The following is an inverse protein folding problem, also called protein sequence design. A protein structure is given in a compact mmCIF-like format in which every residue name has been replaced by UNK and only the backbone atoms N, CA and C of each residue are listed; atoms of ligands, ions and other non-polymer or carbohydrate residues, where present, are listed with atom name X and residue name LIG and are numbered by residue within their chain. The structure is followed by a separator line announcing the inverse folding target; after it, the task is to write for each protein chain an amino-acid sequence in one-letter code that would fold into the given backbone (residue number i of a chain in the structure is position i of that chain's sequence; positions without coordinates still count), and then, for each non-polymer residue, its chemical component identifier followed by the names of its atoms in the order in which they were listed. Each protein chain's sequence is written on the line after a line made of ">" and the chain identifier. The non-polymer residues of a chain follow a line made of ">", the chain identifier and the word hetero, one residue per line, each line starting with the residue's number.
data_IF_788031894472
#
_entry.id   IF_788031894472
#
_cell.length_a   1.000
_cell.length_b   1.000
_cell.length_c   1.000
_cell.angle_alpha   90.00
_cell.angle_beta   90.00
_cell.angle_gamma   90.00
#
_symmetry.space_group_name_H-M   'P 1'
#
loop_
_entity.id
_entity.type
_entity.pdbx_description
1 polymer ?
#
# COMPACT_ATOMS: atom_id res chain seq x y z
N UNK A 1 12.55 -33.28 4.40
CA UNK A 1 11.29 -33.29 4.27
C UNK A 1 10.70 -33.07 2.63
N UNK A 2 9.58 -33.75 1.79
CA UNK A 2 9.77 -33.17 0.65
C UNK A 2 9.13 -32.14 0.90
N UNK A 3 10.14 -30.94 0.33
CA UNK A 3 9.75 -29.79 -0.15
C UNK A 3 8.75 -29.52 -1.25
N UNK A 4 7.77 -29.00 -1.64
CA UNK A 4 6.75 -28.70 -3.14
C UNK A 4 7.74 -28.73 -4.27
N UNK A 5 9.26 -28.13 -3.94
CA UNK A 5 10.23 -28.05 -4.71
C UNK A 5 11.50 -27.80 -4.02
N UNK A 6 12.67 -27.80 -4.70
CA UNK A 6 13.92 -27.67 -3.57
C UNK A 6 14.48 -26.96 -3.09
N UNK A 7 13.78 -25.68 -3.77
CA UNK A 7 13.77 -23.70 -3.44
C UNK A 7 12.21 -23.65 -2.64
N UNK A 8 11.59 -23.87 -1.82
CA UNK A 8 10.39 -23.35 -1.68
C UNK A 8 10.81 -22.92 -0.09
N UNK A 9 10.23 -21.84 0.22
CA UNK A 9 10.36 -21.10 1.44
C UNK A 9 10.19 -21.81 2.20
N UNK A 10 11.13 -21.86 3.72
CA UNK A 10 10.96 -22.61 4.88
C UNK A 10 9.83 -21.88 5.89
N UNK A 11 9.72 -20.72 5.66
CA UNK A 11 8.07 -20.45 6.34
C UNK A 11 7.02 -20.78 6.44
N UNK A 12 6.63 -21.49 5.09
CA UNK A 12 5.83 -22.21 4.77
C UNK A 12 5.69 -23.82 4.76
N UNK A 13 4.79 -23.55 5.60
CA UNK A 13 4.55 -25.81 6.21
C UNK A 13 3.59 -26.00 5.84
N UNK A 14 3.49 -27.34 4.88
CA UNK A 14 2.31 -28.00 4.28
C UNK A 14 1.56 -28.87 5.42
N UNK A 15 0.92 -28.88 6.02
CA UNK A 15 0.19 -29.72 7.17
C UNK A 15 0.36 -31.30 6.39
N UNK A 16 0.74 -32.61 7.02
CA UNK A 16 1.22 -33.96 6.69
C UNK A 16 -0.16 -34.02 5.61
N UNK A 17 -1.37 -34.25 5.84
CA UNK A 17 -2.44 -34.39 5.50
C UNK A 17 -2.38 -33.78 3.98
N UNK A 18 -1.79 -32.49 3.83
CA UNK A 18 -1.70 -32.02 2.51
C UNK A 18 -0.46 -32.34 1.55
N UNK A 19 0.58 -32.73 2.29
CA UNK A 19 1.48 -33.67 1.59
C UNK A 19 1.27 -34.72 0.83
N UNK A 20 -0.03 -35.86 1.66
CA UNK A 20 0.09 -36.93 1.01
C UNK A 20 -1.14 -37.27 0.13
N UNK A 21 -1.14 -35.84 -0.51
CA UNK A 21 -1.91 -35.96 -2.04
C UNK A 21 -0.53 -35.69 -2.96
N UNK A 22 0.08 -36.56 -3.29
CA UNK A 22 0.84 -36.36 -4.18
C UNK A 22 0.69 -36.25 -5.71
N UNK A 23 0.80 -35.40 -6.20
CA UNK A 23 1.34 -34.49 -7.06
C UNK A 23 0.90 -32.83 -7.93
N UNK A 24 0.76 -32.24 -6.51
CA UNK A 24 -0.39 -31.34 -6.85
C UNK A 24 0.10 -29.58 -6.53
N UNK A 25 1.88 -29.33 -6.16
CA UNK A 25 2.21 -28.01 -6.84
C UNK A 25 2.79 -28.20 -7.56
N UNK A 26 2.81 -27.13 -8.60
CA UNK A 26 4.34 -26.93 -9.59
C UNK A 26 4.42 -25.64 -9.75
N UNK A 27 5.60 -25.18 -10.01
CA UNK A 27 5.56 -23.55 -10.81
C UNK A 27 5.32 -23.27 -11.59
N UNK A 28 4.90 -22.00 -11.53
CA UNK A 28 3.71 -21.63 -12.43
C UNK A 28 3.31 -20.15 -12.39
N UNK A 29 2.78 -20.25 -13.46
CA UNK A 29 1.53 -18.45 -13.23
C UNK A 29 0.32 -18.47 -13.48
N UNK A 30 -0.61 -18.19 -13.17
CA UNK A 30 -1.61 -17.77 -13.78
C UNK A 30 -1.99 -15.99 -13.64
N UNK A 31 -3.10 -15.44 -14.40
CA UNK A 31 -3.17 -14.37 -14.79
C UNK A 31 -4.52 -14.09 -15.38
N UNK A 32 -4.88 -13.02 -14.73
CA UNK A 32 -6.78 -12.56 -15.39
C UNK A 32 -7.00 -11.16 -15.46
N UNK A 33 -7.78 -10.20 -16.03
CA UNK A 33 -8.24 -9.32 -15.63
C UNK A 33 -8.54 -8.52 -14.26
N UNK A 34 -7.73 -7.83 -13.58
CA UNK A 34 -8.33 -7.23 -12.61
C UNK A 34 -9.63 -6.86 -12.72
N UNK A 35 -10.34 -6.78 -11.72
CA UNK A 35 -12.08 -6.58 -11.53
C UNK A 35 -12.41 -5.20 -11.20
N UNK A 36 -13.01 -4.51 -11.99
CA UNK A 36 -13.28 -3.11 -11.89
C UNK A 36 -12.22 -2.48 -12.70
N UNK A 37 -11.48 -2.63 -13.49
CA UNK A 37 -10.48 -2.24 -14.71
C UNK A 37 -10.65 -3.05 -15.91
N UNK A 38 -10.71 -1.70 -16.99
CA UNK A 38 -10.61 -2.18 -18.25
C UNK A 38 -9.01 -2.39 -18.91
N UNK A 39 -7.96 -2.48 -18.30
CA UNK A 39 -6.44 -2.74 -18.90
C UNK A 39 -5.73 -3.07 -18.08
N UNK A 40 -5.62 -3.35 -16.55
CA UNK A 40 -5.16 -3.96 -15.84
C UNK A 40 -5.05 -5.15 -15.37
N UNK A 41 -3.88 -6.22 -15.35
CA UNK A 41 -3.98 -7.62 -15.20
C UNK A 41 -3.28 -7.91 -13.89
N UNK A 42 -3.88 -9.11 -13.07
CA UNK A 42 -3.61 -9.55 -11.77
C UNK A 42 -3.08 -10.44 -12.20
N UNK A 43 -1.47 -10.49 -11.70
CA UNK A 43 -0.59 -12.70 -12.24
C UNK A 43 -0.92 -12.71 -10.27
N UNK A 44 -0.73 -14.03 -10.36
CA UNK A 44 -0.31 -14.93 -9.66
C UNK A 44 0.77 -16.29 -9.91
N UNK A 45 1.68 -15.93 -9.11
CA UNK A 45 2.83 -16.82 -9.35
C UNK A 45 3.54 -17.46 -8.42
N UNK A 46 3.68 -18.53 -8.34
CA UNK A 46 3.95 -19.99 -7.98
C UNK A 46 5.49 -20.10 -8.31
N UNK A 47 6.80 -19.70 -7.71
CA UNK A 47 7.52 -20.49 -8.27
C UNK A 47 8.98 -20.32 -6.93
N UNK A 48 10.46 -21.08 -7.20
CA UNK A 48 11.38 -20.76 -6.18
C UNK A 48 11.62 -20.01 -5.85
N UNK A 49 12.66 -19.75 -5.05
CA UNK A 49 13.20 -18.96 -4.39
C UNK A 49 14.05 -17.82 -5.34
N UNK A 50 14.92 -18.36 -5.96
CA UNK A 50 15.61 -18.05 -6.66
C UNK A 50 15.28 -17.38 -7.80
N UNK A 51 13.36 -17.81 -8.51
CA UNK A 51 13.02 -17.31 -9.72
C UNK A 51 12.39 -16.17 -9.23
N UNK A 52 11.57 -15.99 -8.16
CA UNK A 52 11.13 -14.92 -7.55
C UNK A 52 11.96 -13.75 -7.09
N UNK A 53 13.11 -14.08 -6.87
CA UNK A 53 14.25 -13.01 -7.18
C UNK A 53 14.56 -12.35 -8.15
N UNK A 54 15.22 -13.06 -9.02
CA UNK A 54 15.64 -12.69 -10.43
C UNK A 54 13.90 -11.97 -11.05
N UNK A 55 13.00 -12.71 -10.52
CA UNK A 55 11.44 -11.75 -11.00
C UNK A 55 11.23 -10.33 -10.36
N UNK A 56 11.54 -10.49 -9.15
CA UNK A 56 11.32 -9.24 -8.04
C UNK A 56 12.51 -8.17 -8.77
N UNK A 57 13.85 -8.54 -9.05
CA UNK A 57 14.97 -7.55 -9.38
C UNK A 57 14.61 -7.16 -10.75
N UNK A 58 14.30 -8.01 -12.05
CA UNK A 58 14.09 -7.75 -13.48
C UNK A 58 12.86 -6.93 -13.55
N UNK A 59 11.95 -6.92 -12.24
CA UNK A 59 10.37 -6.20 -12.36
C UNK A 59 10.95 -4.58 -11.53
N UNK A 60 12.12 -5.02 -10.69
CA UNK A 60 12.83 -3.28 -10.20
C UNK A 60 13.14 -2.70 -11.24
N UNK A 61 14.18 -3.28 -12.23
CA UNK A 61 15.05 -2.66 -13.23
C UNK A 61 13.35 -2.12 -14.48
N UNK A 62 12.02 -2.52 -14.33
CA UNK A 62 11.06 -2.71 -15.39
C UNK A 62 10.82 -1.49 -15.11
N UNK A 63 10.73 -0.84 -13.46
CA UNK A 63 9.79 0.05 -13.15
C UNK A 63 10.72 1.79 -13.29
N UNK A 64 9.90 2.83 -13.39
CA UNK A 64 10.46 3.86 -13.66
C UNK A 64 11.54 3.94 -12.68
N UNK A 65 12.39 5.26 -12.86
CA UNK A 65 13.71 5.71 -11.82
C UNK A 65 13.22 5.89 -10.17
N UNK A 66 12.53 5.82 -10.22
CA UNK A 66 11.61 5.87 -8.52
C UNK A 66 10.70 4.98 -8.54
N UNK A 67 10.32 4.49 -7.47
CA UNK A 67 9.24 3.59 -6.49
C UNK A 67 9.66 3.32 -5.27
N UNK A 68 7.98 3.00 -4.71
CA UNK A 68 8.04 2.85 -3.08
C UNK A 68 8.20 1.60 -2.71
N UNK A 69 8.93 0.83 -2.15
CA UNK A 69 8.52 -0.18 -0.92
C UNK A 69 7.73 -0.54 -0.33
N UNK A 70 6.99 -1.99 -0.55
CA UNK A 70 6.01 -2.48 0.90
C UNK A 70 6.80 -3.16 1.76
N UNK A 71 6.48 -3.02 3.08
CA UNK A 71 6.83 -4.33 4.10
C UNK A 71 5.46 -4.31 4.74
N UNK A 72 5.09 -6.07 4.95
CA UNK A 72 4.09 -6.23 5.24
C UNK A 72 4.39 -6.94 6.84
N UNK A 73 4.42 -6.72 7.75
CA UNK A 73 4.63 -7.83 8.94
C UNK A 73 3.68 -7.70 10.07
N UNK A 74 3.63 -8.40 11.26
CA UNK A 74 2.99 -8.58 12.64
C UNK A 74 4.04 -7.76 13.43
N UNK A 75 3.23 -6.29 13.44
CA UNK A 75 3.95 -5.31 15.06
C UNK A 75 4.08 -5.97 16.49
N UNK A 76 2.47 -6.31 16.38
CA UNK A 76 2.02 -6.75 18.00
C UNK A 76 1.69 -7.87 18.46
N UNK A 77 2.09 -8.63 19.53
CA UNK A 77 1.90 -9.95 19.89
C UNK A 77 0.44 -9.87 20.26
N UNK A 78 -0.51 -11.00 19.81
CA UNK A 78 -2.24 -10.54 19.80
C UNK A 78 -2.20 -10.68 21.51
N UNK A 79 -3.08 -9.45 21.90
CA UNK A 79 -3.23 -9.53 23.73
C UNK A 79 -4.05 -10.29 23.92
N UNK A 80 -4.23 -10.90 25.31
CA UNK A 80 -5.27 -12.51 25.09
C UNK A 80 -6.97 -11.92 25.68
N UNK A 81 -6.97 -10.30 24.98
CA UNK A 81 -8.16 -10.17 25.43
C UNK A 81 -8.88 -9.92 24.04
N UNK A 82 -7.89 -9.78 23.18
CA UNK A 82 -8.45 -9.37 21.54
C UNK A 82 -9.37 -10.57 21.15
N UNK A 83 -10.65 -9.89 20.61
CA UNK A 83 -11.37 -11.41 19.61
C UNK A 83 -10.98 -11.45 18.37
N UNK A 84 -10.31 -10.15 17.85
CA UNK A 84 -10.22 -9.95 16.81
C UNK A 84 -8.35 -11.00 16.46
N UNK A 85 -8.10 -11.93 15.40
CA UNK A 85 -6.97 -12.42 15.00
C UNK A 85 -6.30 -11.03 14.65
N UNK A 86 -5.03 -11.55 15.00
CA UNK A 86 -3.72 -10.10 14.84
C UNK A 86 -3.30 -9.91 13.24
N UNK A 87 -3.31 -8.75 12.84
CA UNK A 87 -3.65 -8.76 11.36
C UNK A 87 -2.09 -7.77 10.91
N UNK A 88 -1.56 -8.11 10.10
CA UNK A 88 -0.19 -7.73 9.68
C UNK A 88 -0.06 -6.40 9.37
N UNK A 89 0.42 -5.48 10.03
CA UNK A 89 0.83 -3.69 9.45
C UNK A 89 1.43 -3.99 8.38
N UNK A 90 1.11 -3.22 7.10
CA UNK A 90 1.72 -2.85 5.79
C UNK A 90 2.28 -1.35 6.37
N UNK A 91 3.78 -1.17 5.89
CA UNK A 91 4.58 0.25 5.93
C UNK A 91 4.94 0.25 4.83
N UNK A 92 4.93 1.41 4.51
CA UNK A 92 5.45 2.13 2.39
C UNK A 92 6.74 2.88 2.84
N UNK A 93 7.45 2.92 2.30
CA UNK A 93 8.60 3.74 2.10
C UNK A 93 8.05 5.08 1.15
N UNK A 94 8.70 6.34 1.50
CA UNK A 94 8.79 7.34 0.35
C UNK A 94 8.87 6.63 -1.23
N UNK A 95 8.51 7.65 -2.03
CA UNK A 95 9.12 7.00 -3.50
C UNK A 95 10.68 7.72 -3.57
N UNK A 96 11.48 6.70 -3.66
CA UNK A 96 12.75 6.94 -3.95
C UNK A 96 13.24 5.79 -4.91
N UNK A 97 14.52 6.57 -5.48
CA UNK A 97 15.22 5.33 -6.70
C UNK A 97 15.40 3.65 -6.42
N UNK A 98 15.15 3.52 -7.18
CA UNK A 98 14.89 1.87 -7.31
C UNK A 98 16.03 1.16 -6.70
N UNK A 99 17.29 1.58 -7.70
CA UNK A 99 18.61 1.07 -6.81
C UNK A 99 18.91 1.24 -5.41
N UNK A 100 18.33 2.56 -4.84
CA UNK A 100 19.04 2.69 -3.48
C UNK A 100 17.97 1.71 -2.40
N UNK A 101 16.39 1.26 -3.01
CA UNK A 101 15.87 0.50 -2.54
C UNK A 101 16.22 -0.80 -2.34
N UNK A 102 16.84 -1.56 -3.72
CA UNK A 102 17.48 -2.63 -4.18
C UNK A 102 19.01 -3.17 -3.16
N UNK A 103 19.68 -1.51 -3.19
CA UNK A 103 21.04 -1.83 -2.47
C UNK A 103 20.55 -1.95 -1.03
N UNK A 104 19.87 -0.94 -0.26
CA UNK A 104 19.14 -1.72 0.88
C UNK A 104 19.18 -2.53 1.57
N UNK A 105 18.08 -3.63 0.36
CA UNK A 105 17.11 -4.85 0.52
C UNK A 105 18.73 -5.89 0.55
N UNK A 106 19.63 -5.86 -0.76
CA UNK A 106 20.50 -6.94 -0.25
C UNK A 106 20.82 -6.95 0.53
N UNK A 107 21.45 -6.96 2.27
CA UNK A 107 21.54 -7.87 2.99
C UNK A 107 19.97 -8.46 3.75
N UNK A 108 18.98 -8.12 3.84
CA UNK A 108 17.72 -8.77 3.78
C UNK A 108 17.06 -9.78 3.05
N UNK A 109 17.69 -10.11 2.25
CA UNK A 109 16.89 -10.67 1.01
C UNK A 109 16.34 -12.45 1.06
N UNK A 110 17.56 -13.05 1.87
CA UNK A 110 17.03 -14.27 2.44
C UNK A 110 16.40 -14.34 3.21
N UNK A 111 16.32 -13.26 4.34
CA UNK A 111 15.44 -13.29 5.45
C UNK A 111 13.95 -13.20 5.30
N UNK A 112 13.70 -12.07 4.47
CA UNK A 112 12.16 -11.65 4.06
C UNK A 112 11.58 -12.40 3.42
N UNK A 113 12.58 -13.08 2.26
CA UNK A 113 12.06 -13.98 0.98
C UNK A 113 11.52 -15.37 1.91
N UNK A 114 12.49 -15.97 2.81
CA UNK A 114 12.26 -17.31 3.65
C UNK A 114 10.99 -17.05 4.92
N UNK A 115 11.11 -16.48 5.59
CA UNK A 115 10.21 -15.97 6.91
C UNK A 115 8.71 -16.39 6.45
N UNK A 116 7.99 -17.05 7.62
CA UNK A 116 7.02 -17.05 7.12
C UNK A 116 5.88 -15.71 7.79
N UNK A 117 6.06 -14.91 8.28
CA UNK A 117 5.10 -13.62 8.45
C UNK A 117 5.51 -12.17 8.09
N UNK A 118 6.41 -12.27 6.96
CA UNK A 118 7.01 -11.12 6.25
C UNK A 118 6.76 -11.74 4.54
N UNK A 119 5.98 -10.35 4.46
CA UNK A 119 5.13 -10.05 2.76
C UNK A 119 6.32 -8.80 2.70
N UNK A 120 6.67 -8.62 0.93
CA UNK A 120 6.78 -7.26 0.92
C UNK A 120 7.11 -6.76 -0.98
N UNK A 121 7.07 -5.50 -1.31
CA UNK A 121 7.20 -5.57 -2.67
C UNK A 121 7.57 -4.25 -2.94
N UNK A 122 7.25 -4.20 -4.47
CA UNK A 122 7.96 -2.66 -4.99
C UNK A 122 6.78 -2.30 -5.72
N UNK A 123 6.23 -1.31 -6.09
CA UNK A 123 5.18 -0.68 -6.55
C UNK A 123 5.35 1.02 -7.20
N UNK A 124 4.57 1.13 -8.02
CA UNK A 124 4.56 2.67 -8.96
C UNK A 124 3.62 2.55 -9.26
N UNK A 125 2.75 3.47 -8.35
CA UNK A 125 1.53 3.92 -8.83
C UNK A 125 1.14 4.78 -9.86
N UNK A 126 2.05 5.43 -10.81
CA UNK A 126 2.23 6.55 -11.72
C UNK A 126 2.54 5.25 -13.22
N UNK A 127 3.04 4.60 -12.91
CA UNK A 127 3.35 3.32 -13.80
C UNK A 127 1.79 2.39 -13.87
N UNK A 128 1.50 2.19 -12.56
CA UNK A 128 0.32 1.23 -12.51
C UNK A 128 0.86 -0.16 -12.65
N UNK A 129 2.06 -0.21 -11.97
CA UNK A 129 3.04 -1.55 -11.45
C UNK A 129 3.41 -1.56 -10.30
N UNK A 130 2.89 -3.49 -9.66
CA UNK A 130 2.97 -3.33 -8.35
C UNK A 130 3.24 -5.38 -8.71
N UNK A 131 4.54 -4.77 -7.46
CA UNK A 131 4.90 -6.95 -7.33
C UNK A 131 4.92 -7.08 -5.69
N UNK A 132 4.34 -7.66 -5.25
CA UNK A 132 4.00 -7.92 -4.02
C UNK A 132 4.27 -9.32 -3.84
N UNK A 133 5.03 -10.38 -2.82
CA UNK A 133 5.25 -11.30 -2.48
C UNK A 133 4.82 -11.57 -0.77
N UNK A 134 3.64 -12.40 -0.96
CA UNK A 134 2.95 -11.89 0.38
C UNK A 134 4.02 -13.01 1.25
N UNK A 135 2.97 -12.87 2.86
CA UNK A 135 3.12 -14.22 4.25
C UNK A 135 3.40 -15.54 3.48
N UNK A 136 1.70 -15.48 2.70
CA UNK A 136 1.49 -16.90 2.00
C UNK A 136 2.52 -16.67 0.75
N UNK A 137 3.55 -16.13 0.57
CA UNK A 137 4.66 -16.92 -0.36
C UNK A 137 4.56 -17.13 -2.02
N UNK A 138 3.41 -16.23 -2.06
CA UNK A 138 3.11 -16.10 -3.54
C UNK A 138 2.77 -14.87 -4.24
N UNK A 139 3.85 -14.80 -5.44
CA UNK A 139 4.04 -13.51 -5.71
C UNK A 139 2.84 -12.83 -6.48
N UNK A 140 2.69 -11.79 -6.30
CA UNK A 140 1.14 -11.07 -7.00
C UNK A 140 2.05 -10.01 -8.02
N UNK A 141 1.04 -9.83 -8.70
CA UNK A 141 1.50 -8.99 -9.96
C UNK A 141 0.78 -8.04 -10.68
N UNK A 142 0.57 -6.43 -10.52
CA UNK A 142 -0.77 -6.08 -11.15
C UNK A 142 0.32 -5.18 -11.79
N UNK A 143 -0.48 -5.30 -13.39
CA UNK A 143 -0.12 -4.47 -14.43
C UNK A 143 -0.63 -4.16 -15.70
N UNK A 144 -0.75 -2.82 -16.37
CA UNK A 144 -1.23 -2.50 -17.58
C UNK A 144 -0.16 -3.42 -18.79
N UNK A 145 0.85 -3.76 -18.63
CA UNK A 145 1.88 -4.31 -19.52
C UNK A 145 2.02 -5.71 -19.31
N UNK A 146 0.87 -6.67 -19.46
CA UNK A 146 0.86 -7.85 -19.00
C UNK A 146 1.36 -8.85 -20.26
N UNK A 147 2.16 -8.54 -21.15
CA UNK A 147 2.65 -9.17 -22.22
C UNK A 147 4.47 -9.08 -21.43
N UNK A 148 4.71 -7.83 -21.08
CA UNK A 148 5.65 -7.64 -20.95
C UNK A 148 6.23 -8.20 -19.39
N UNK A 149 5.52 -8.56 -18.77
CA UNK A 149 5.55 -9.33 -17.12
C UNK A 149 5.79 -11.05 -17.69
N UNK A 150 5.02 -11.34 -18.98
CA UNK A 150 4.78 -13.12 -19.13
C UNK A 150 6.11 -13.41 -19.83
N UNK A 151 6.99 -12.08 -20.85
CA UNK A 151 7.96 -12.38 -21.23
C UNK A 151 9.27 -12.09 -19.86
N UNK A 152 9.46 -11.45 -19.20
CA UNK A 152 10.10 -11.76 -17.77
C UNK A 152 10.07 -13.05 -17.64
N UNK A 153 8.55 -13.94 -17.10
CA UNK A 153 8.10 -14.79 -16.35
C UNK A 153 8.94 -15.96 -17.54
N UNK A 154 8.57 -15.76 -18.45
CA UNK A 154 9.04 -16.94 -19.74
C UNK A 154 10.77 -16.97 -19.09
N UNK A 155 11.43 -15.94 -19.38
CA UNK A 155 12.86 -16.11 -19.49
C UNK A 155 13.57 -16.22 -18.11
N UNK A 156 12.72 -16.31 -17.16
CA UNK A 156 13.05 -16.74 -15.32
C UNK A 156 12.79 -18.30 -15.22
N UNK A 157 12.12 -18.63 -16.80
CA UNK A 157 11.19 -20.44 -16.12
C UNK A 157 10.17 -20.45 -15.79
N UNK A 158 9.14 -19.86 -15.59
CA UNK A 158 8.47 -20.23 -14.87
C UNK A 158 7.24 -20.23 -16.00
N UNK A 159 6.34 -21.49 -16.29
CA UNK A 159 5.47 -21.18 -17.14
C UNK A 159 4.13 -20.73 -16.75
N UNK A 160 3.38 -20.50 -18.05
CA UNK A 160 1.58 -19.97 -17.63
C UNK A 160 0.95 -21.39 -17.79
N UNK A 161 0.32 -21.92 -16.75
CA UNK A 161 -0.50 -22.66 -15.93
C UNK A 161 -2.13 -22.11 -15.63
N UNK A 162 -3.16 -22.05 -16.38
CA UNK A 162 -4.56 -21.87 -16.35
C UNK A 162 -4.96 -22.55 -14.96
N UNK A 163 -4.60 -23.64 -13.97
CA UNK A 163 -4.71 -24.21 -13.25
C UNK A 163 -3.84 -23.92 -12.13
N UNK A 164 -2.80 -23.38 -11.87
CA UNK A 164 -2.29 -23.00 -11.06
C UNK A 164 -3.14 -23.44 -9.82
N UNK A 165 -2.01 -24.36 -8.91
CA UNK A 165 -2.62 -24.66 -7.48
C UNK A 165 -1.69 -23.96 -6.55
N UNK A 166 -2.03 -23.42 -5.90
CA UNK A 166 -1.48 -23.06 -4.82
C UNK A 166 -1.58 -23.85 -3.39
N UNK A 167 -0.33 -23.30 -2.64
CA UNK A 167 -0.47 -24.09 -1.01
C UNK A 167 -1.29 -23.44 -0.20
N UNK A 168 -1.90 -22.73 -0.86
CA UNK A 168 -3.24 -21.27 -0.10
C UNK A 168 -4.34 -22.47 -0.17
N UNK A 169 -4.69 -22.96 -0.67
CA UNK A 169 -5.40 -23.99 -1.44
C UNK A 169 -5.51 -25.61 -0.35
N UNK A 170 -4.46 -25.24 0.54
CA UNK A 170 -4.11 -26.24 1.15
C UNK A 170 -3.85 -26.16 2.26
N UNK A 171 -4.13 -26.90 3.43
CA UNK A 171 -3.99 -26.47 5.07
C UNK A 171 -2.15 -26.32 5.18
N UNK A 172 -1.73 -25.19 5.69
CA UNK A 172 -0.24 -24.89 5.95
C UNK A 172 -0.47 -24.33 7.03
N UNK A 173 0.81 -24.27 7.75
CA UNK A 173 1.47 -23.35 8.90
C UNK A 173 2.89 -22.14 8.86
N UNK A 174 2.05 -21.05 8.84
CA UNK A 174 3.63 -19.77 8.98
C UNK A 174 4.34 -19.98 9.85
N UNK A 175 5.49 -19.66 10.07
CA UNK A 175 6.57 -19.96 10.80
C UNK A 175 7.52 -19.12 10.48
N UNK A 176 8.24 -18.37 11.56
CA UNK A 176 8.92 -17.44 11.84
C UNK A 176 10.37 -18.30 11.15
N UNK A 177 11.23 -17.76 11.27
CA UNK A 177 12.80 -18.34 10.89
C UNK A 177 13.53 -18.90 12.28
N UNK A 178 12.97 -18.22 13.60
CA UNK A 178 13.43 -18.53 14.73
C UNK A 178 12.69 -19.52 15.25
N UNK A 179 11.24 -20.85 14.78
CA UNK A 179 10.64 -21.74 15.09
C UNK A 179 11.65 -23.00 14.38
N UNK A 180 12.58 -22.79 13.54
CA UNK A 180 13.46 -23.74 12.80
C UNK A 180 14.49 -23.88 13.69
N UNK A 181 14.99 -25.34 14.03
CA UNK A 181 16.44 -25.36 14.51
C UNK A 181 17.69 -24.70 13.52
N UNK A 182 18.51 -24.66 13.89
CA UNK A 182 19.54 -24.06 12.96
C UNK A 182 20.37 -25.08 12.13
N UNK A 183 19.94 -26.18 12.25
CA UNK A 183 20.70 -27.34 11.04
C UNK A 183 20.14 -27.39 10.20
N UNK A 184 18.20 -26.88 10.17
CA UNK A 184 17.23 -27.26 9.76
C UNK A 184 17.11 -25.77 8.64
N UNK A 185 17.90 -25.10 8.99
CA UNK A 185 17.63 -23.70 8.23
C UNK A 185 18.52 -23.48 6.83
N UNK A 186 18.45 -23.01 6.09
CA UNK A 186 19.33 -22.78 4.77
C UNK A 186 20.67 -22.42 4.99
N UNK A 187 21.64 -22.55 4.67
CA UNK A 187 22.72 -22.57 4.22
C UNK A 187 23.23 -21.43 5.12
N UNK A 188 22.69 -20.37 4.04
CA UNK A 188 22.81 -18.50 3.36
C UNK A 188 21.82 -18.26 5.10
N UNK A 189 21.31 -18.39 6.41
CA UNK A 189 20.47 -18.37 7.52
C UNK A 189 21.18 -18.90 8.38
N UNK A 190 22.63 -19.44 8.58
CA UNK A 190 22.86 -20.69 9.38
C UNK A 190 23.26 -19.80 10.52
N UNK A 191 24.73 -18.76 9.87
CA UNK A 191 25.34 -18.13 10.29
C UNK A 191 24.50 -16.66 11.14
N UNK A 192 23.17 -16.27 11.06
CA UNK A 192 22.92 -15.35 12.09
C UNK A 192 22.45 -15.35 12.76
N UNK A 193 22.48 -14.70 13.68
CA UNK A 193 21.98 -14.82 15.85
C UNK A 193 20.65 -14.59 15.63
N UNK A 194 20.06 -14.84 16.46
CA UNK A 194 18.84 -14.92 16.94
C UNK A 194 17.96 -14.30 16.46
N UNK A 195 18.62 -12.58 16.72
CA UNK A 195 18.27 -11.28 16.88
C UNK A 195 18.43 -10.62 15.18
N UNK A 196 19.28 -11.69 14.12
CA UNK A 196 19.07 -11.54 12.80
C UNK A 196 17.97 -12.22 12.31
N UNK A 197 17.50 -13.36 12.95
CA UNK A 197 16.93 -14.16 12.56
C UNK A 197 15.08 -13.52 12.63
N UNK A 198 14.69 -12.73 13.80
CA UNK A 198 13.85 -12.14 14.39
C UNK A 198 13.25 -11.68 13.38
N UNK A 199 11.90 -11.57 13.15
CA UNK A 199 11.43 -10.82 11.94
C UNK A 199 10.72 -9.52 12.18
N UNK A 200 10.73 -9.19 13.79
CA UNK A 200 10.29 -8.13 14.10
C UNK A 200 11.32 -6.82 14.58
N UNK A 201 12.52 -7.63 14.20
CA UNK A 201 14.02 -6.92 14.65
C UNK A 201 14.16 -6.19 13.14
N UNK A 202 14.81 -7.00 12.27
CA UNK A 202 15.17 -6.81 10.53
C UNK A 202 14.01 -6.22 9.89
N UNK A 203 12.50 -6.46 10.22
CA UNK A 203 11.98 -5.61 9.61
C UNK A 203 11.74 -3.80 10.25
N UNK A 204 12.09 -3.63 11.22
CA UNK A 204 12.36 -2.64 12.19
C UNK A 204 13.65 -1.83 11.57
N UNK A 205 14.35 -2.18 11.33
CA UNK A 205 16.03 -1.61 10.75
C UNK A 205 15.17 -1.62 9.00
N UNK A 206 14.76 -2.19 8.24
CA UNK A 206 13.79 -1.62 6.95
C UNK A 206 13.49 -0.45 6.74
N UNK A 207 12.28 -0.36 8.37
CA UNK A 207 11.38 0.66 8.40
C UNK A 207 12.71 1.99 8.46
N UNK A 208 13.24 1.80 9.62
CA UNK A 208 14.41 3.32 10.04
C UNK A 208 15.35 3.05 9.00
N UNK A 209 15.66 2.17 7.82
CA UNK A 209 16.74 2.31 7.27
C UNK A 209 15.84 3.28 5.43
N UNK A 210 14.33 2.66 5.27
CA UNK A 210 14.14 2.96 3.95
C UNK A 210 12.80 4.31 4.97
N UNK A 211 12.72 4.57 6.11
CA UNK A 211 12.13 5.98 6.17
C UNK A 211 10.45 5.50 6.57
N UNK A 212 10.18 4.56 6.30
CA UNK A 212 8.56 4.21 6.03
C UNK A 212 7.61 4.47 7.11
N UNK A 213 6.95 4.76 7.04
CA UNK A 213 5.30 4.84 7.60
C UNK A 213 4.31 3.22 7.69
N UNK A 214 3.56 3.31 8.52
CA UNK A 214 2.19 2.87 8.67
C UNK A 214 1.17 3.04 7.71
N UNK A 215 0.65 2.44 6.99
CA UNK A 215 -0.54 2.37 5.94
C UNK A 215 -1.98 2.17 6.39
N UNK A 216 -2.87 2.47 6.52
CA UNK A 216 -4.31 1.49 6.73
C UNK A 216 -4.48 0.96 5.79
N UNK A 217 -5.09 -0.51 5.51
CA UNK A 217 -5.61 -1.27 4.64
C UNK A 217 -6.77 -0.56 3.65
N UNK A 218 -7.04 -0.14 4.52
CA UNK A 218 -8.51 0.91 3.78
C UNK A 218 -8.03 1.86 2.67
N UNK A 219 -6.91 2.41 2.50
CA UNK A 219 -6.19 2.97 1.73
C UNK A 219 -5.19 2.73 1.11
N UNK A 220 -5.31 1.62 0.68
CA UNK A 220 -4.17 0.65 -0.31
C UNK A 220 -4.98 1.06 -1.75
N UNK A 221 -5.13 2.13 -2.18
CA UNK A 221 -5.65 2.73 -3.61
C UNK A 221 -4.80 2.06 -5.19
N UNK A 222 -5.13 1.28 -6.18
CA UNK A 222 -4.64 1.21 -7.16
C UNK A 222 -5.46 1.66 -7.80
N UNK A 223 -5.03 2.90 -8.88
CA UNK A 223 -5.39 3.51 -10.12
C UNK A 223 -4.65 2.57 -11.27
N UNK A 224 -5.37 2.57 -12.28
CA UNK A 224 -4.86 2.53 -13.42
C UNK A 224 -3.90 3.37 -14.03
N UNK A 225 -3.23 3.32 -15.10
CA UNK A 225 -2.62 4.48 -15.55
C UNK A 225 -3.08 5.41 -16.59
N UNK A 226 -4.68 4.70 -17.11
CA UNK A 226 -5.51 5.24 -17.89
C UNK A 226 -6.06 6.31 -16.88
N UNK A 227 -6.84 5.36 -15.79
CA UNK A 227 -7.24 6.59 -14.57
C UNK A 227 -6.56 7.47 -14.10
N UNK A 228 -5.59 7.31 -13.75
CA UNK A 228 -4.07 8.27 -13.68
C UNK A 228 -4.22 9.31 -14.90
N UNK A 229 -4.04 9.27 -15.84
CA UNK A 229 -3.80 9.97 -17.02
C UNK A 229 -5.59 10.94 -17.08
N UNK A 230 -6.08 10.23 -17.18
CA UNK A 230 -7.49 11.15 -16.98
C UNK A 230 -7.99 11.95 -15.57
N UNK A 231 -7.39 11.52 -14.68
CA UNK A 231 -7.29 12.30 -13.53
C UNK A 231 -6.32 13.69 -13.95
N UNK A 232 -5.16 13.15 -14.46
CA UNK A 232 -4.06 14.65 -15.04
C UNK A 232 -4.70 15.08 -15.78
N UNK A 233 -5.34 15.03 -16.83
CA UNK A 233 -6.12 15.72 -17.61
C UNK A 233 -7.03 16.43 -17.00
N UNK A 234 -7.82 15.79 -16.27
CA UNK A 234 -9.05 16.80 -15.15
C UNK A 234 -8.27 17.61 -15.01
N UNK A 235 -7.27 17.31 -14.22
CA UNK A 235 -6.64 19.27 -13.00
C UNK A 235 -5.65 19.59 -14.00
N UNK A 236 -5.44 19.47 -14.89
CA UNK A 236 -4.46 20.18 -16.21
C UNK A 236 -5.91 21.15 -16.67
N UNK A 237 -7.29 21.18 -16.42
CA UNK A 237 -8.01 21.87 -17.33
C UNK A 237 -8.32 23.14 -15.98
N UNK A 238 -8.28 23.00 -14.65
CA UNK A 238 -8.51 23.94 -13.53
C UNK A 238 -6.75 24.73 -13.29
N UNK A 239 -6.39 26.08 -13.27
CA UNK A 239 -5.82 26.72 -13.20
C UNK A 239 -5.53 26.77 -11.54
N UNK A 240 -6.20 26.58 -10.12
CA UNK A 240 -5.62 26.27 -9.24
C UNK A 240 -5.46 25.10 -9.03
N UNK A 241 -5.67 23.86 -9.96
CA UNK A 241 -5.25 22.67 -9.63
C UNK A 241 -3.89 21.79 -10.14
N UNK A 242 -3.47 22.69 -11.32
CA UNK A 242 -2.48 22.16 -12.14
C UNK A 242 -1.19 22.09 -11.51
N UNK A 243 -0.99 22.60 -10.64
CA UNK A 243 0.50 21.73 -9.73
C UNK A 243 0.44 20.48 -9.44
N UNK A 244 -1.03 20.25 -9.08
CA UNK A 244 -1.31 18.83 -8.50
C UNK A 244 -1.63 17.95 -9.82
N UNK A 245 -1.03 18.36 -10.76
CA UNK A 245 -1.52 17.26 -12.15
C UNK A 245 -0.86 16.14 -11.88
N UNK A 246 0.58 16.36 -11.84
CA UNK A 246 1.51 15.11 -11.94
C UNK A 246 1.83 14.48 -10.79
N UNK A 247 0.65 14.76 -9.60
CA UNK A 247 1.05 14.18 -8.33
C UNK A 247 0.38 12.50 -8.60
N UNK A 248 0.69 11.94 -7.75
CA UNK A 248 0.06 10.56 -7.61
C UNK A 248 -1.27 10.51 -7.12
N UNK A 249 -2.66 10.60 -7.62
CA UNK A 249 -3.83 10.96 -6.89
C UNK A 249 -3.78 9.98 -5.51
N UNK A 250 -3.41 8.61 -5.65
CA UNK A 250 -3.83 8.00 -4.08
C UNK A 250 -2.72 8.66 -2.98
N UNK A 251 -1.77 9.49 -3.34
CA UNK A 251 -1.34 10.31 -2.38
C UNK A 251 -2.28 11.23 -2.11
N UNK A 252 -2.80 11.81 -2.81
CA UNK A 252 -3.63 12.99 -2.59
C UNK A 252 -4.83 12.70 -1.57
N UNK A 253 -5.53 11.47 -1.71
CA UNK A 253 -6.15 10.83 -1.22
C UNK A 253 -5.65 10.50 0.37
N UNK A 254 -4.39 10.50 0.40
CA UNK A 254 -3.48 9.64 1.74
C UNK A 254 -3.64 11.44 2.66
N UNK A 255 -3.25 12.37 1.59
CA UNK A 255 -3.09 13.75 2.30
C UNK A 255 -4.16 14.01 2.80
N UNK A 256 -5.48 13.27 2.53
CA UNK A 256 -7.13 14.12 3.07
C UNK A 256 -7.46 13.32 4.00
N UNK A 257 -6.87 12.20 4.21
CA UNK A 257 -6.80 11.25 5.52
C UNK A 257 -5.75 11.93 6.82
N UNK A 258 -4.90 12.19 6.34
CA UNK A 258 -3.51 12.57 7.21
C UNK A 258 -4.14 13.92 7.83
N UNK A 259 -4.32 15.28 7.40
CA UNK A 259 -5.47 16.27 7.67
C UNK A 259 -5.99 16.34 8.48
N UNK A 260 -7.08 15.07 8.18
CA UNK A 260 -8.41 14.50 8.66
C UNK A 260 -7.85 14.38 10.36
N UNK A 261 -6.58 13.22 10.50
CA UNK A 261 -6.18 12.64 11.51
C UNK A 261 -5.59 14.27 12.21
N UNK A 262 -4.97 14.84 11.62
CA UNK A 262 -4.62 15.76 12.55
C UNK A 262 -5.62 16.55 13.15
N UNK A 263 -6.39 16.94 12.23
CA UNK A 263 -7.49 17.59 12.81
C UNK A 263 -8.27 17.14 14.00
N UNK A 264 -8.36 15.65 14.12
CA UNK A 264 -9.12 14.85 15.11
C UNK A 264 -7.86 15.13 15.96
N UNK A 265 -6.44 14.82 16.49
CA UNK A 265 -5.57 15.02 17.29
C UNK A 265 -5.57 16.46 18.05
N UNK A 266 -4.90 16.88 17.40
CA UNK A 266 -5.14 18.59 17.76
C UNK A 266 -3.72 19.75 16.78
N UNK A 267 -5.50 20.10 15.83
CA UNK A 267 -4.28 20.72 14.85
C UNK A 267 -3.29 21.92 15.25
N UNK A 268 -2.34 21.48 15.02
CA UNK A 268 -1.30 22.49 15.16
C UNK A 268 -1.31 24.12 14.04
N UNK A 269 -1.18 23.56 12.80
CA UNK A 269 -1.50 24.89 11.97
C UNK A 269 -2.62 26.12 12.35
N UNK A 270 -2.17 26.84 11.16
CA UNK A 270 -2.94 28.64 11.40
C UNK A 270 -3.82 27.96 10.35
N UNK A 271 -5.19 29.17 10.64
CA UNK A 271 -5.88 29.30 9.56
C UNK A 271 -5.66 29.20 8.05
N UNK A 272 -4.40 29.34 7.09
CA UNK A 272 -3.59 29.08 5.95
C UNK A 272 -3.43 27.53 5.72
N UNK A 273 -2.77 26.51 6.61
CA UNK A 273 -2.80 25.42 6.52
C UNK A 273 -4.08 24.78 6.63
N UNK A 274 -5.12 24.84 7.71
CA UNK A 274 -6.38 24.75 7.59
C UNK A 274 -7.31 24.82 6.22
N UNK A 275 -7.06 25.58 5.45
CA UNK A 275 -7.83 26.23 4.42
C UNK A 275 -6.89 25.16 3.46
N UNK A 276 -5.45 25.06 3.18
CA UNK A 276 -4.87 24.29 2.45
C UNK A 276 -5.90 22.59 2.16
N UNK A 277 -5.87 22.25 3.63
CA UNK A 277 -6.90 21.11 3.52
C UNK A 277 -8.13 20.69 3.30
N UNK A 278 -8.62 22.40 3.25
CA UNK A 278 -9.57 22.38 2.65
C UNK A 278 -9.88 21.99 0.90
N UNK A 279 -8.90 23.03 0.86
CA UNK A 279 -8.79 22.93 -1.07
C UNK A 279 -8.77 21.56 -1.07
N UNK A 280 -7.96 20.88 -0.76
CA UNK A 280 -7.54 19.60 -1.17
C UNK A 280 -8.21 18.72 -1.31
N UNK A 281 -9.47 19.17 -0.32
CA UNK A 281 -10.79 17.95 -0.69
C UNK A 281 -11.80 18.87 -1.94
N UNK A 282 -11.94 19.75 -2.14
CA UNK A 282 -12.10 20.54 -3.28
C UNK A 282 -11.66 19.67 -4.40
N UNK A 283 -10.36 19.81 -4.64
CA UNK A 283 -9.01 19.12 -5.70
C UNK A 283 -10.06 18.05 -5.81
N UNK A 284 -10.27 17.00 -4.74
CA UNK A 284 -10.92 15.68 -5.01
C UNK A 284 -11.98 15.68 -5.40
N UNK A 285 -12.75 16.25 -5.17
CA UNK A 285 -14.12 16.81 -5.74
C UNK A 285 -14.05 17.03 -7.04
N UNK A 286 -13.40 18.31 -7.47
CA UNK A 286 -13.18 18.29 -8.82
C UNK A 286 -13.40 17.11 -9.87
N UNK A 287 -12.57 16.09 -9.17
CA UNK A 287 -12.19 14.80 -10.00
C UNK A 287 -13.42 14.18 -9.52
N UNK A 288 -13.76 13.77 -8.46
CA UNK A 288 -15.10 13.48 -8.84
C UNK A 288 -15.93 13.57 -9.62
N UNK A 289 -16.28 15.04 -9.79
CA UNK A 289 -17.77 15.23 -10.69
C UNK A 289 -17.55 15.29 -12.24
N UNK A 290 -15.98 14.85 -12.38
CA UNK A 290 -15.70 14.38 -13.84
C UNK A 290 -15.15 13.36 -14.48
N UNK A 291 -15.06 12.66 -13.37
CA UNK A 291 -14.86 10.90 -13.73
C UNK A 291 -16.01 9.94 -14.21
N UNK A 292 -16.11 8.91 -14.63
CA UNK A 292 -17.21 8.07 -15.01
C UNK A 292 -17.75 7.34 -13.90
N UNK A 293 -18.97 7.02 -14.01
CA UNK A 293 -19.64 6.17 -12.18
C UNK A 293 -18.72 5.61 -11.93
N UNK A 294 -18.13 4.61 -12.42
CA UNK A 294 -17.18 3.15 -12.19
C UNK A 294 -15.87 3.92 -11.04
N UNK A 295 -15.19 5.06 -11.58
CA UNK A 295 -14.14 5.35 -11.14
C UNK A 295 -14.66 6.39 -9.81
N UNK A 296 -15.42 7.17 -9.96
CA UNK A 296 -16.75 8.18 -9.04
C UNK A 296 -17.11 7.26 -7.66
N UNK A 297 -17.48 6.11 -8.01
CA UNK A 297 -17.58 5.59 -6.55
C UNK A 297 -16.79 4.98 -6.09
N UNK A 298 -15.61 4.34 -6.72
CA UNK A 298 -14.52 3.99 -6.22
C UNK A 298 -14.08 5.19 -5.02
N UNK A 299 -13.26 6.14 -5.62
CA UNK A 299 -12.99 7.21 -4.96
C UNK A 299 -14.18 7.83 -4.12
N UNK A 300 -14.80 7.74 -4.03
CA UNK A 300 -15.94 8.17 -3.04
C UNK A 300 -15.84 7.12 -1.47
N UNK A 301 -15.63 6.01 -2.03
CA UNK A 301 -15.87 4.76 -1.12
C UNK A 301 -14.23 5.04 0.20
N UNK A 302 -13.67 5.60 -1.22
CA UNK A 302 -11.81 5.59 -0.42
C UNK A 302 -11.74 6.67 0.76
N UNK A 303 -12.63 7.90 0.59
CA UNK A 303 -12.96 9.39 1.94
C UNK A 303 -14.09 9.08 2.24
N UNK A 304 -15.25 7.79 2.47
CA UNK A 304 -16.20 7.84 3.17
C UNK A 304 -15.82 8.06 4.55
N UNK A 305 -15.18 7.45 4.92
CA UNK A 305 -14.44 7.33 6.78
C UNK A 305 -13.69 8.33 6.77
N UNK A 306 -12.66 8.96 6.30
CA UNK A 306 -12.09 10.57 6.76
C UNK A 306 -13.40 11.60 6.24
N UNK A 307 -14.08 11.55 5.85
CA UNK A 307 -15.35 12.80 5.44
C UNK A 307 -16.08 12.54 6.81
N UNK A 308 -16.59 11.27 7.05
CA UNK A 308 -17.43 11.17 8.76
C UNK A 308 -16.61 11.07 9.34
N UNK A 309 -15.49 11.13 9.71
CA UNK A 309 -14.87 11.36 11.04
C UNK A 309 -14.66 13.36 11.02
N UNK A 310 -14.13 13.81 10.27
CA UNK A 310 -13.86 15.23 9.68
C UNK A 310 -15.25 15.87 9.93
N UNK A 311 -16.44 15.27 9.30
CA UNK A 311 -17.85 15.73 9.71
C UNK A 311 -18.17 15.58 10.96
N UNK A 312 -17.85 14.62 11.68
CA UNK A 312 -17.99 14.78 13.48
C UNK A 312 -16.85 15.59 13.95
N UNK A 313 -16.46 16.03 13.64
CA UNK A 313 -15.29 16.67 14.17
C UNK A 313 -15.36 18.19 14.08
N UNK A 314 -16.55 18.66 13.23
CA UNK A 314 -16.88 20.11 12.91
C UNK A 314 -17.64 20.13 13.87
N UNK A 315 -17.82 21.58 14.35
CA UNK A 315 -18.20 22.67 15.55
C UNK A 315 -18.86 24.01 14.69
N UNK A 316 -19.91 24.16 15.11
CA UNK A 316 -20.39 25.23 14.77
C UNK A 316 -20.61 25.56 12.97
N UNK A 317 -21.54 24.23 12.64
CA UNK A 317 -22.04 24.03 11.29
C UNK A 317 -22.46 24.77 10.94
N UNK A 318 -23.22 25.99 11.31
CA UNK A 318 -24.14 27.11 10.85
C UNK A 318 -23.61 28.36 10.25
N UNK A 319 -21.87 28.36 10.19
CA UNK A 319 -21.13 29.22 9.79
C UNK A 319 -20.08 28.96 8.92
N UNK A 320 -20.01 28.94 7.89
CA UNK A 320 -18.77 28.83 6.54
C UNK A 320 -17.57 29.24 6.79
N UNK A 321 -16.45 28.59 6.71
CA UNK A 321 -15.80 29.05 6.66
C UNK A 321 -14.99 29.75 5.12
N UNK A 322 -15.55 30.33 4.38
CA UNK A 322 -15.47 31.04 2.75
C UNK A 322 -14.49 31.73 2.47
N UNK A 323 -13.51 31.62 1.91
CA UNK A 323 -12.56 32.69 1.73
C UNK A 323 -13.52 34.21 1.08
N UNK A 324 -12.47 35.35 1.88
CA UNK A 324 -13.21 36.52 1.09
C UNK A 324 -13.09 37.26 -0.58
N UNK A 325 -13.82 36.97 -0.92
CA UNK A 325 -14.54 37.39 -2.33
C UNK A 325 -13.97 36.20 -3.71
N UNK A 326 -14.36 34.97 -2.92
CA UNK A 326 -14.43 33.66 -3.78
C UNK A 326 -16.30 33.63 -4.16
N UNK A 327 -16.86 33.05 -4.48
CA UNK A 327 -18.17 32.66 -4.94
C UNK A 327 -18.43 31.63 -4.18
N UNK A 328 -19.72 31.51 -3.73
CA UNK A 328 -19.90 30.38 -2.80
C UNK A 328 -19.73 29.04 -3.65
N UNK A 329 -18.31 28.39 -2.87
CA UNK A 329 -18.44 27.03 -3.38
C UNK A 329 -19.83 26.30 -2.83
N UNK A 330 -19.74 25.47 -4.14
CA UNK A 330 -20.78 24.48 -3.62
C UNK A 330 -21.15 24.39 -2.03
N UNK A 331 -22.23 24.05 -1.84
CA UNK A 331 -22.71 23.38 -0.28
C UNK A 331 -22.02 22.24 -0.06
N UNK A 332 -20.60 22.72 0.42
CA UNK A 332 -19.20 21.18 1.06
C UNK A 332 -19.67 21.56 2.31
N UNK A 333 -19.63 19.91 2.74
CA UNK A 333 -19.78 19.75 3.81
C UNK A 333 -18.47 20.47 5.32
N UNK A 334 -17.50 20.25 4.42
CA UNK A 334 -16.11 20.99 4.94
C UNK A 334 -15.73 21.90 5.14
N UNK A 335 -16.76 22.79 4.61
CA UNK A 335 -16.72 24.11 4.97
C UNK A 335 -17.53 24.74 5.87
N UNK A 336 -18.30 24.03 6.34
CA UNK A 336 -19.15 24.44 7.52
C UNK A 336 -19.15 24.09 8.67
N UNK A 337 -18.36 24.82 9.01
CA UNK A 337 -17.94 25.30 10.28
C UNK A 337 -16.31 24.98 10.63
N UNK A 338 -16.32 24.48 11.47
CA UNK A 338 -14.01 24.48 12.32
C UNK A 338 -14.12 23.74 13.30
N UNK A 339 -13.25 22.49 12.89
CA UNK A 339 -12.65 21.60 13.97
C UNK A 339 -12.75 21.95 15.49
N UNK A 340 -13.61 20.89 15.91
CA UNK A 340 -13.62 20.98 17.92
C UNK A 340 -11.77 21.30 18.14
N UNK A 341 -10.89 20.31 17.93
CA UNK A 341 -9.88 20.00 18.32
C UNK A 341 -8.65 21.33 17.69
N UNK A 342 -9.10 22.35 17.29
CA UNK A 342 -8.42 23.78 17.64
C UNK A 342 -6.89 24.38 17.81
N UNK A 343 -5.74 23.90 17.43
CA UNK A 343 -4.93 24.17 18.23
C UNK A 343 -4.44 25.68 18.46
N UNK A 344 -3.39 26.78 19.11
CA UNK A 344 -3.44 27.89 19.32
C UNK A 344 -3.38 28.70 18.02
N UNK A 345 -2.75 28.16 16.75
CA UNK A 345 -2.69 28.78 16.01
C UNK A 345 -3.86 29.27 14.99
N UNK A 346 -4.41 28.27 14.95
CA UNK A 346 -6.22 28.18 14.21
C UNK A 346 -6.84 29.28 15.11
N UNK A 347 -7.14 28.72 16.48
CA UNK A 347 -7.98 29.46 17.31
C UNK A 347 -7.32 31.27 17.09
N UNK A 348 -6.21 31.77 17.14
CA UNK A 348 -5.50 32.56 17.51
C UNK A 348 -6.53 33.83 16.16
N UNK A 349 -5.92 33.09 15.09
CA UNK A 349 -6.25 33.11 13.34
C UNK A 349 -8.11 33.60 13.28
N UNK A 350 -8.57 32.33 13.51
CA UNK A 350 -10.54 32.69 13.71
C UNK A 350 -10.63 33.83 14.25
N UNK A 351 -9.94 34.26 15.70
CA UNK A 351 -10.23 35.63 16.05
C UNK A 351 -10.35 36.58 15.57
N UNK A 352 -8.47 36.70 14.86
CA UNK A 352 -8.29 37.94 14.02
C UNK A 352 -9.29 37.77 13.11
N UNK A 353 -10.08 37.09 12.14
CA UNK A 353 -11.07 36.63 11.25
C UNK A 353 -12.51 37.19 11.07
N UNK A 354 -12.43 37.05 12.58
CA UNK A 354 -14.03 37.82 13.44
C UNK A 354 -15.06 36.75 13.80
N UNK A 355 -14.27 35.00 12.91
CA UNK A 355 -15.20 34.24 12.54
C UNK A 355 -16.19 33.85 13.85
N UNK A 356 -15.42 33.96 15.52
CA UNK A 356 -16.14 33.70 16.43
C UNK A 356 -17.38 34.90 16.95
N UNK A 357 -17.20 36.50 16.10
CA UNK A 357 -18.54 37.24 16.10
C UNK A 357 -19.33 37.46 15.74
N UNK A 358 -19.77 36.46 14.19
CA UNK A 358 -20.65 36.35 13.57
C UNK A 358 -22.10 35.30 14.68
#
# INVERSE_FOLDING_TARGET
>A
MPQVFSDFPIGVQLWPQARRRPRVLSEGYDFSLLDNTSDTFQFTILAGMARIRDTLERFAWSLPEEAFFILEFYTSEPAADDQEPPCPTVHYSPYMPVGEILDALAPYWERLMQDGFVGFGLANNRASQEMFFSEEKVLTCFTDNHIRLMHHLAKSGVPHRPSLRLHTDMGHDHLSLLCHDRHSLPESLRGFSDRDLDYACFCRELIENLSMYPVEESLSFFFSRREQRLIQEILNLHPDYEDFAEEDFGTLLLDWNDFVQECLANFEGGLWEYRMGLQLRDLIQHVIDRVDLPLNLRIKEAILDPDERFRQNLSDQRKRLDMPGSPPAEDHFWYNGVIRNAGVGLRRDLIRSGWYKA
#
